data_IF_224605399033
#
_entry.id   IF_224605399033
#
_cell.length_a   1.000
_cell.length_b   1.000
_cell.length_c   1.000
_cell.angle_alpha   90.00
_cell.angle_beta   90.00
_cell.angle_gamma   90.00
#
_symmetry.space_group_name_H-M   'P 1'
#
loop_
_entity.id
_entity.type
_entity.pdbx_description
1 polymer ?
#
# COMPACT_ATOMS: atom_id res chain seq x y z
N UNK A 1 -38.99 4.75 20.05
CA UNK A 1 -37.52 4.66 20.98
C UNK A 1 -37.26 3.13 20.65
N UNK A 2 -38.19 2.22 21.58
CA UNK A 2 -37.70 0.56 21.37
C UNK A 2 -37.03 0.17 19.96
N UNK A 3 -37.81 0.44 19.27
CA UNK A 3 -37.76 -0.31 17.57
C UNK A 3 -36.55 0.83 17.02
N UNK A 4 -36.27 1.64 17.07
CA UNK A 4 -34.97 2.52 17.20
C UNK A 4 -33.19 1.83 17.02
N UNK A 5 -33.05 1.45 18.69
CA UNK A 5 -32.52 0.85 19.45
C UNK A 5 -32.25 -0.34 18.87
N UNK A 6 -33.14 -1.20 18.44
CA UNK A 6 -33.33 -2.72 18.26
C UNK A 6 -32.99 -2.78 16.73
N UNK A 7 -33.31 -1.85 16.13
CA UNK A 7 -32.71 -1.57 14.81
C UNK A 7 -31.06 -1.41 14.55
N UNK A 8 -30.41 -0.37 15.34
CA UNK A 8 -29.11 -0.61 15.55
C UNK A 8 -28.27 -1.04 16.10
N UNK A 9 -28.80 -1.63 16.81
CA UNK A 9 -27.75 -3.29 17.37
C UNK A 9 -28.16 -4.20 16.28
N UNK A 10 -29.25 -4.47 15.68
CA UNK A 10 -29.20 -5.51 14.26
C UNK A 10 -28.26 -5.04 13.72
N UNK A 11 -28.30 -3.64 13.16
CA UNK A 11 -26.87 -3.11 12.05
C UNK A 11 -25.77 -3.34 12.59
N UNK A 12 -25.46 -3.11 14.02
CA UNK A 12 -24.15 -3.29 14.27
C UNK A 12 -23.71 -4.50 14.86
N UNK A 13 -24.73 -5.75 15.06
CA UNK A 13 -24.20 -7.04 15.14
C UNK A 13 -24.29 -7.72 13.82
N UNK A 14 -25.10 -6.90 13.13
CA UNK A 14 -25.04 -7.75 11.66
C UNK A 14 -23.81 -7.31 10.63
N UNK A 15 -23.59 -5.61 11.04
CA UNK A 15 -21.99 -5.19 10.57
C UNK A 15 -21.10 -6.54 11.01
N UNK A 16 -20.71 -6.34 12.32
CA UNK A 16 -19.64 -6.42 12.97
C UNK A 16 -19.61 -8.48 12.12
N UNK A 17 -20.89 -9.26 12.10
CA UNK A 17 -21.04 -10.36 11.84
C UNK A 17 -20.68 -10.64 10.59
N UNK A 18 -20.44 -9.65 9.65
CA UNK A 18 -20.41 -9.49 8.51
C UNK A 18 -18.79 -9.52 8.05
N UNK A 19 -18.47 -8.20 8.52
CA UNK A 19 -17.36 -7.32 8.77
C UNK A 19 -15.86 -8.57 9.39
N UNK A 20 -16.52 -9.49 10.18
CA UNK A 20 -15.38 -10.65 10.59
C UNK A 20 -15.42 -11.89 9.54
N UNK A 21 -16.44 -12.20 9.27
CA UNK A 21 -16.54 -13.37 8.55
C UNK A 21 -15.88 -13.02 7.05
N UNK A 22 -16.15 -11.68 6.43
CA UNK A 22 -15.52 -11.48 5.20
C UNK A 22 -14.36 -10.74 4.99
N UNK A 23 -14.20 -10.22 5.99
CA UNK A 23 -12.41 -9.57 6.24
C UNK A 23 -11.88 -10.51 7.11
N UNK A 24 -12.05 -11.54 7.92
CA UNK A 24 -11.22 -12.03 8.70
C UNK A 24 -11.14 -11.58 9.79
N UNK A 25 -10.65 -12.47 11.32
CA UNK A 25 -9.33 -11.52 11.96
C UNK A 25 -8.46 -11.03 11.84
N UNK A 26 -8.12 -9.95 12.55
CA UNK A 26 -6.86 -9.16 11.91
C UNK A 26 -6.01 -10.04 12.47
N UNK A 27 -5.45 -10.89 11.47
CA UNK A 27 -3.76 -10.98 12.07
C UNK A 27 -2.63 -10.22 12.44
N UNK A 28 -2.67 -9.59 13.30
CA UNK A 28 -1.86 -8.60 13.71
C UNK A 28 -0.15 -9.50 13.53
N UNK A 29 0.13 -8.87 12.38
CA UNK A 29 1.71 -9.32 11.94
C UNK A 29 2.55 -8.85 13.06
N UNK A 30 2.93 -9.58 13.92
CA UNK A 30 3.79 -8.46 14.65
C UNK A 30 5.55 -8.12 13.82
N UNK A 31 5.04 -6.79 13.34
CA UNK A 31 6.14 -5.89 13.13
C UNK A 31 7.74 -6.69 13.64
N UNK A 32 8.40 -7.02 13.13
CA UNK A 32 9.96 -7.55 13.58
C UNK A 32 11.00 -6.49 13.78
N UNK A 33 12.14 -6.15 15.11
CA UNK A 33 12.61 -4.82 15.38
C UNK A 33 12.19 -4.08 15.79
N UNK A 34 12.88 -2.68 15.56
CA UNK A 34 12.56 -1.16 16.87
C UNK A 34 12.34 -0.51 15.55
N UNK A 35 11.54 0.77 15.28
CA UNK A 35 11.79 1.58 14.15
C UNK A 35 12.65 2.24 14.52
N UNK A 36 13.83 2.34 13.13
CA UNK A 36 14.74 2.97 13.14
C UNK A 36 14.88 4.58 13.03
N UNK A 37 15.69 5.35 13.94
CA UNK A 37 15.47 7.07 14.30
C UNK A 37 16.91 7.54 13.21
N UNK A 38 16.83 8.89 13.16
CA UNK A 38 17.84 9.42 12.62
C UNK A 38 18.66 9.64 13.93
N UNK A 39 20.00 9.20 12.98
CA UNK A 39 21.42 9.52 13.84
C UNK A 39 21.10 11.03 15.03
N UNK A 40 21.71 10.62 16.14
CA UNK A 40 21.89 12.00 16.80
C UNK A 40 23.21 12.56 16.25
N UNK A 41 22.67 13.44 16.23
CA UNK A 41 23.61 15.05 15.59
C UNK A 41 24.72 15.23 16.38
N UNK A 42 24.06 15.01 17.68
CA UNK A 42 25.66 14.98 18.48
C UNK A 42 26.59 13.93 19.00
N UNK A 43 26.15 12.78 18.23
CA UNK A 43 27.36 11.29 18.55
C UNK A 43 28.38 11.45 18.04
N UNK A 44 29.11 10.42 17.78
CA UNK A 44 30.54 9.92 17.73
C UNK A 44 30.59 9.92 16.03
N UNK A 45 31.19 10.45 15.23
CA UNK A 45 31.22 10.52 13.93
C UNK A 45 31.35 9.06 13.30
N UNK A 46 29.85 8.42 12.88
CA UNK A 46 30.06 6.81 12.18
C UNK A 46 31.22 7.03 11.85
N UNK A 47 31.95 5.83 11.81
CA UNK A 47 32.88 4.69 11.05
C UNK A 47 32.43 4.23 9.68
N UNK A 48 31.53 5.17 9.16
CA UNK A 48 30.19 4.19 8.68
C UNK A 48 30.45 6.07 6.91
N UNK A 49 30.04 4.81 5.80
CA UNK A 49 29.68 5.51 5.06
C UNK A 49 28.44 5.89 4.59
N UNK A 50 27.80 7.37 4.32
CA UNK A 50 26.59 8.07 4.75
C UNK A 50 26.61 7.73 3.05
N UNK A 51 25.54 7.22 2.31
CA UNK A 51 24.94 7.33 0.88
C UNK A 51 23.57 7.89 1.55
N UNK A 52 23.53 8.73 0.62
CA UNK A 52 22.18 9.88 0.96
C UNK A 52 21.18 9.79 -0.29
N UNK A 53 20.40 9.46 -0.39
CA UNK A 53 19.21 9.13 -1.73
C UNK A 53 18.32 10.20 -1.42
N UNK A 54 18.08 11.47 -2.03
CA UNK A 54 17.07 12.26 -1.59
C UNK A 54 15.96 11.99 -2.79
N UNK A 55 14.70 12.47 -2.94
CA UNK A 55 13.40 12.11 -3.65
C UNK A 55 13.84 12.88 -5.44
N UNK A 56 15.08 13.51 -5.33
CA UNK A 56 15.25 13.72 -6.81
C UNK A 56 15.79 12.62 -7.55
N UNK A 57 16.74 12.16 -7.03
CA UNK A 57 17.40 10.49 -7.11
C UNK A 57 15.95 9.52 -7.81
N UNK A 58 14.97 9.52 -7.17
CA UNK A 58 14.21 8.61 -7.34
C UNK A 58 12.76 8.81 -8.36
N UNK A 59 12.54 10.09 -8.57
CA UNK A 59 12.08 11.03 -9.43
C UNK A 59 13.01 10.62 -10.61
N UNK A 60 13.71 11.28 -10.78
CA UNK A 60 14.59 10.73 -12.12
C UNK A 60 14.28 9.03 -12.53
N UNK A 61 14.80 8.62 -11.70
CA UNK A 61 14.67 6.63 -11.55
C UNK A 61 13.16 6.44 -12.34
N UNK A 62 12.65 6.68 -11.93
CA UNK A 62 11.01 6.54 -12.20
C UNK A 62 10.53 7.07 -13.33
N UNK A 63 10.75 8.33 -13.25
CA UNK A 63 10.56 9.42 -14.91
C UNK A 63 11.63 8.09 -16.11
N UNK A 64 12.95 7.71 -15.88
CA UNK A 64 13.74 7.09 -16.58
C UNK A 64 13.00 5.49 -17.05
N UNK A 65 12.25 5.08 -15.70
CA UNK A 65 11.81 3.50 -16.00
C UNK A 65 10.72 3.31 -16.68
N UNK A 66 9.55 4.83 -17.21
CA UNK A 66 8.12 5.11 -17.30
C UNK A 66 8.87 5.49 -18.76
N UNK A 67 9.82 6.39 -19.42
CA UNK A 67 10.19 6.94 -20.34
C UNK A 67 11.08 5.45 -21.47
N UNK A 68 12.05 4.52 -20.90
CA UNK A 68 12.74 4.26 -21.59
C UNK A 68 12.33 2.61 -21.43
N UNK A 69 11.81 1.87 -20.63
CA UNK A 69 11.61 0.73 -20.28
C UNK A 69 10.18 0.39 -20.03
N UNK A 70 9.31 0.97 -20.70
CA UNK A 70 7.80 1.08 -20.52
C UNK A 70 7.14 1.04 -19.17
N UNK A 71 5.76 0.71 -18.85
CA UNK A 71 5.04 1.04 -17.84
C UNK A 71 5.45 0.07 -17.15
N UNK A 72 5.16 -0.46 -15.52
CA UNK A 72 5.42 -1.54 -15.25
C UNK A 72 4.17 -1.91 -15.24
N UNK A 73 4.32 -3.43 -15.81
CA UNK A 73 2.95 -4.54 -15.61
C UNK A 73 2.70 -5.34 -14.93
N UNK A 74 1.83 -5.99 -14.10
CA UNK A 74 1.82 -7.12 -13.26
C UNK A 74 0.72 -7.76 -13.41
N UNK A 75 0.81 -9.02 -13.94
CA UNK A 75 -0.36 -10.04 -13.73
C UNK A 75 -0.85 -10.23 -12.43
N UNK A 76 -1.98 -10.55 -12.26
CA UNK A 76 -3.15 -11.19 -10.76
C UNK A 76 -2.55 -12.44 -11.34
N UNK A 77 -2.86 -13.44 -9.87
CA UNK A 77 -2.13 -14.72 -10.01
C UNK A 77 -3.82 -15.21 -10.74
N UNK A 78 -4.50 -15.23 -11.07
CA UNK A 78 -5.38 -15.41 -11.68
C UNK A 78 -6.02 -14.99 -13.36
N UNK A 79 -5.09 -15.18 -14.45
CA UNK A 79 -5.39 -15.38 -15.51
C UNK A 79 -6.92 -15.73 -15.69
N UNK A 80 -7.98 -15.12 -16.15
CA UNK A 80 -8.81 -15.82 -16.64
C UNK A 80 -8.66 -15.67 -18.26
N UNK A 81 -9.05 -16.59 -18.91
CA UNK A 81 -9.56 -16.51 -20.50
C UNK A 81 -10.06 -15.39 -20.79
N UNK A 82 -9.71 -14.66 -21.58
CA UNK A 82 -10.81 -13.50 -22.45
C UNK A 82 -10.02 -12.08 -22.05
N UNK A 83 -9.42 -12.14 -20.85
CA UNK A 83 -9.04 -10.31 -20.54
C UNK A 83 -7.53 -10.40 -20.38
N UNK A 84 -6.74 -9.85 -20.41
CA UNK A 84 -5.40 -9.47 -19.95
C UNK A 84 -5.00 -9.56 -18.52
N UNK A 85 -6.07 -9.34 -17.67
CA UNK A 85 -6.04 -9.27 -15.74
C UNK A 85 -4.76 -8.79 -15.71
N UNK A 86 -4.94 -7.00 -15.41
CA UNK A 86 -3.29 -6.75 -15.20
C UNK A 86 -3.30 -5.50 -14.23
N UNK A 87 -2.56 -4.93 -13.58
CA UNK A 87 -2.31 -3.86 -12.91
C UNK A 87 -1.01 -3.12 -13.80
N UNK A 88 -1.60 -2.07 -14.20
CA UNK A 88 -0.44 -1.30 -14.80
C UNK A 88 -0.05 0.13 -13.72
N UNK A 89 1.25 0.54 -13.54
CA UNK A 89 1.96 1.52 -13.02
C UNK A 89 1.88 2.34 -13.86
N UNK A 90 0.91 3.92 -13.36
CA UNK A 90 0.67 4.86 -14.26
C UNK A 90 1.63 5.95 -13.74
N UNK A 91 2.38 7.03 -14.36
CA UNK A 91 2.80 8.03 -14.32
C UNK A 91 1.94 8.83 -13.31
N UNK A 92 0.87 8.92 -13.22
CA UNK A 92 -0.10 9.82 -13.06
C UNK A 92 -1.37 9.21 -13.30
N UNK A 93 -2.40 9.72 -12.28
CA UNK A 93 -3.90 9.53 -12.55
C UNK A 93 -4.48 10.34 -11.43
N UNK A 94 -5.50 11.17 -11.84
CA UNK A 94 -6.21 12.01 -10.75
C UNK A 94 -5.30 13.09 -9.73
N UNK A 95 -4.85 13.89 -10.21
CA UNK A 95 -3.71 14.53 -10.08
C UNK A 95 -2.75 14.13 -8.88
N UNK A 96 -2.45 12.56 -8.60
CA UNK A 96 -1.38 11.99 -7.81
C UNK A 96 -0.43 11.74 -8.83
N UNK A 97 0.56 11.85 -9.01
CA UNK A 97 1.95 11.63 -9.32
C UNK A 97 2.81 10.25 -8.82
N UNK A 98 2.97 9.41 -9.44
CA UNK A 98 3.41 8.42 -8.54
C UNK A 98 4.92 8.57 -8.40
N UNK A 99 5.19 8.00 -6.91
CA UNK A 99 6.78 8.70 -7.05
C UNK A 99 7.05 8.15 -5.51
N UNK A 100 8.13 8.59 -4.98
CA UNK A 100 8.70 8.13 -3.69
C UNK A 100 8.86 9.81 -2.95
N UNK A 101 8.35 9.85 -1.70
CA UNK A 101 8.51 11.25 -1.07
C UNK A 101 8.89 11.09 0.62
N UNK A 102 10.13 11.83 0.79
CA UNK A 102 10.87 11.21 1.89
C UNK A 102 10.72 12.70 2.61
N UNK A 103 9.54 12.74 3.72
CA UNK A 103 9.26 14.37 4.12
C UNK A 103 9.14 13.62 5.71
N UNK A 104 9.19 15.01 6.57
CA UNK A 104 8.85 14.51 7.86
C UNK A 104 9.36 13.17 8.52
N UNK A 105 10.71 12.59 7.67
CA UNK A 105 11.19 11.73 8.16
C UNK A 105 10.31 10.40 8.09
N UNK A 106 9.97 10.74 7.12
CA UNK A 106 8.71 9.52 6.63
C UNK A 106 8.82 9.01 4.97
N UNK A 107 8.96 8.07 4.81
CA UNK A 107 8.23 7.47 2.93
C UNK A 107 7.54 6.75 2.98
N UNK A 108 6.71 8.11 1.97
CA UNK A 108 5.39 8.04 1.18
C UNK A 108 5.94 7.36 -0.13
N UNK A 109 4.52 6.44 -0.83
CA UNK A 109 4.45 5.99 -1.94
C UNK A 109 3.20 6.58 -2.42
N UNK A 110 3.28 7.79 -3.26
CA UNK A 110 1.82 7.90 -4.25
C UNK A 110 1.92 7.37 -5.02
N UNK A 111 1.18 6.15 -5.48
CA UNK A 111 1.00 5.45 -7.13
C UNK A 111 -0.30 5.73 -7.34
N UNK A 112 0.05 5.87 -8.72
CA UNK A 112 -0.96 5.90 -9.83
C UNK A 112 -1.48 4.69 -10.44
N UNK A 113 -2.69 4.34 -10.63
CA UNK A 113 -2.43 2.56 -11.49
C UNK A 113 -3.77 2.64 -12.36
N UNK A 114 -3.90 2.15 -13.11
CA UNK A 114 -4.50 1.42 -14.35
C UNK A 114 -4.80 -0.07 -14.42
N UNK A 115 -5.67 -0.49 -15.13
CA UNK A 115 -5.25 -1.69 -14.99
C UNK A 115 -6.69 -2.73 -16.10
N UNK A 116 -6.80 -3.66 -16.30
CA UNK A 116 -8.16 -4.78 -16.48
C UNK A 116 -8.46 -5.75 -15.27
N UNK A 117 -9.84 -5.87 -15.37
CA UNK A 117 -10.08 -6.98 -14.64
C UNK A 117 -11.22 -7.85 -15.36
N UNK A 118 -11.57 -9.13 -14.71
CA UNK A 118 -12.86 -9.99 -15.48
C UNK A 118 -13.85 -9.83 -14.50
N UNK A 119 -14.86 -9.53 -14.37
CA UNK A 119 -15.87 -9.30 -13.80
C UNK A 119 -17.48 -9.49 -14.32
N UNK A 120 -17.63 -10.54 -15.19
CA UNK A 120 -18.89 -10.54 -16.02
C UNK A 120 -18.41 -9.50 -16.94
N UNK A 121 -17.38 -9.54 -17.69
CA UNK A 121 -17.04 -9.30 -19.18
C UNK A 121 -15.14 -8.22 -18.34
N UNK A 122 -14.75 -7.90 -19.46
CA UNK A 122 -13.22 -7.06 -18.96
C UNK A 122 -13.48 -5.96 -18.99
N UNK A 123 -13.64 -5.58 -18.12
CA UNK A 123 -13.64 -4.33 -17.44
C UNK A 123 -12.25 -3.50 -17.30
N UNK A 124 -12.28 -2.20 -17.16
CA UNK A 124 -11.18 -1.31 -16.88
C UNK A 124 -11.46 -0.90 -15.21
N UNK A 125 -9.83 -0.83 -14.82
CA UNK A 125 -9.82 -0.34 -13.42
C UNK A 125 -8.83 0.52 -13.54
N UNK A 126 -9.05 2.08 -13.04
CA UNK A 126 -8.20 3.18 -13.01
C UNK A 126 -7.91 3.57 -11.11
N UNK A 127 -7.44 4.18 -10.76
CA UNK A 127 -7.03 4.68 -9.16
C UNK A 127 -5.60 5.31 -8.69
N UNK A 128 -5.72 5.60 -7.61
CA UNK A 128 -4.44 5.64 -6.85
C UNK A 128 -4.83 5.21 -5.42
N UNK A 129 -3.37 4.93 -4.89
CA UNK A 129 -3.02 4.85 -3.90
C UNK A 129 -1.81 5.46 -3.10
N UNK A 130 -1.87 5.44 -1.84
CA UNK A 130 -1.00 5.89 -0.65
C UNK A 130 -0.49 4.72 0.09
N UNK A 131 0.66 4.19 0.47
CA UNK A 131 1.41 4.02 1.51
C UNK A 131 2.51 4.72 1.84
N UNK A 132 2.93 3.91 3.37
CA UNK A 132 3.76 4.40 3.83
C UNK A 132 4.89 3.36 4.11
N UNK A 133 6.06 3.50 4.18
CA UNK A 133 7.02 2.33 4.81
C UNK A 133 7.88 3.27 5.66
N UNK A 134 7.40 1.83 6.93
CA UNK A 134 7.98 2.05 8.56
C UNK A 134 9.56 1.13 8.28
N UNK A 135 10.17 1.81 8.54
CA UNK A 135 11.92 1.33 8.53
C UNK A 135 12.04 0.53 10.10
N UNK A 136 12.22 -0.91 10.11
CA UNK A 136 12.92 -1.52 11.89
C UNK A 136 13.80 -2.14 11.63
N UNK A 137 14.50 -1.85 12.62
CA UNK A 137 15.81 -2.07 12.77
C UNK A 137 16.05 -3.54 13.79
N UNK A 138 15.85 -5.11 13.44
CA UNK A 138 16.40 -6.06 14.69
C UNK A 138 17.42 -6.24 14.69
N UNK A 139 18.00 -5.54 16.11
CA UNK A 139 19.33 -5.72 16.87
C UNK A 139 20.16 -7.22 16.21
N UNK A 140 19.10 -7.99 17.60
CA UNK A 140 19.00 -9.19 17.53
C UNK A 140 20.20 -10.28 15.92
N UNK A 141 19.13 -9.65 14.99
CA UNK A 141 19.42 -10.23 13.75
C UNK A 141 20.21 -9.39 12.82
N UNK A 142 20.66 -8.13 13.21
CA UNK A 142 21.19 -7.45 12.58
C UNK A 142 21.08 -7.10 11.23
N UNK A 143 19.64 -6.99 10.93
CA UNK A 143 18.74 -6.84 9.65
C UNK A 143 17.76 -5.66 10.21
N UNK A 144 18.01 -5.16 8.88
CA UNK A 144 16.74 -3.64 8.82
C UNK A 144 15.37 -4.23 7.90
N UNK A 145 14.53 -4.03 8.42
CA UNK A 145 13.23 -4.44 8.01
C UNK A 145 12.04 -3.24 7.44
N UNK A 146 11.68 -3.56 6.26
CA UNK A 146 10.57 -2.34 6.01
C UNK A 146 9.28 -2.83 6.01
N UNK A 147 8.03 -2.02 6.37
CA UNK A 147 7.00 -2.77 7.03
C UNK A 147 6.06 -1.60 6.19
N UNK A 148 4.92 -2.17 5.21
CA UNK A 148 4.27 -1.58 4.41
C UNK A 148 2.92 -1.50 4.78
N UNK A 149 2.82 0.08 4.59
CA UNK A 149 0.99 0.67 5.25
C UNK A 149 0.72 1.07 4.53
N UNK A 150 -0.44 0.56 3.97
CA UNK A 150 -1.31 1.10 2.60
C UNK A 150 -2.45 2.02 3.81
N UNK A 151 -2.30 3.42 3.25
CA UNK A 151 -3.12 4.25 3.87
C UNK A 151 -4.28 4.61 3.30
N UNK A 152 -4.44 4.62 2.09
CA UNK A 152 -5.75 4.65 0.77
C UNK A 152 -5.37 4.06 -0.35
N UNK A 153 -6.56 3.69 -1.24
CA UNK A 153 -6.79 3.23 -2.27
C UNK A 153 -7.99 3.72 -2.65
N UNK A 154 -8.01 4.30 -3.85
CA UNK A 154 -9.06 4.91 -4.62
C UNK A 154 -9.25 4.51 -5.88
N UNK A 155 -10.62 3.77 -6.42
CA UNK A 155 -10.80 3.48 -7.91
C UNK A 155 -11.57 4.24 -8.41
N UNK A 156 -11.31 4.63 -9.41
CA UNK A 156 -12.74 5.52 -10.23
C UNK A 156 -14.09 5.21 -10.53
N UNK A 157 -15.12 5.73 -10.06
CA UNK A 157 -16.34 4.45 -10.60
C UNK A 157 -16.80 3.99 -9.27
N UNK A 158 -16.04 3.76 -7.86
CA UNK A 158 -16.09 3.62 -7.17
C UNK A 158 -16.33 4.73 -5.96
N UNK A 159 -17.57 4.10 -5.28
CA UNK A 159 -18.06 5.15 -4.34
C UNK A 159 -16.82 5.28 -3.46
N UNK A 160 -16.54 6.32 -2.70
CA UNK A 160 -15.56 6.29 -1.37
C UNK A 160 -16.19 5.91 0.01
N UNK A 161 -17.07 5.46 0.31
CA UNK A 161 -17.39 4.84 1.15
C UNK A 161 -16.95 3.32 1.27
N UNK A 162 -16.66 2.90 0.34
CA UNK A 162 -16.27 1.42 -0.13
C UNK A 162 -14.99 1.80 -0.09
N UNK A 163 -13.86 2.52 -0.63
CA UNK A 163 -12.44 2.75 -0.24
C UNK A 163 -12.20 2.08 1.11
N UNK A 164 -12.55 2.15 2.17
CA UNK A 164 -11.78 1.81 3.26
C UNK A 164 -11.74 0.11 3.25
N UNK A 165 -13.15 -0.24 2.40
CA UNK A 165 -12.86 -2.07 2.36
C UNK A 165 -11.73 -2.39 1.63
N UNK A 166 -11.57 -1.67 0.36
CA UNK A 166 -10.75 -1.80 -0.64
C UNK A 166 -8.97 -1.44 0.06
N UNK A 167 -8.91 -1.20 0.85
CA UNK A 167 -7.48 -0.76 1.70
C UNK A 167 -7.02 -1.64 2.28
N UNK A 168 -8.23 -2.03 3.20
CA UNK A 168 -8.01 -3.31 4.25
C UNK A 168 -8.31 -4.53 3.44
N UNK A 169 -8.23 -5.33 2.66
CA UNK A 169 -8.23 -6.21 1.60
C UNK A 169 -7.08 -6.00 1.03
N UNK A 170 -6.41 -4.93 -0.14
CA UNK A 170 -5.05 -4.75 -0.09
C UNK A 170 -3.87 -4.89 1.01
N UNK A 171 -4.07 -4.25 2.24
CA UNK A 171 -3.53 -4.11 3.18
C UNK A 171 -3.09 -5.78 4.05
N UNK A 172 -4.33 -6.56 3.85
CA UNK A 172 -4.30 -7.86 4.23
C UNK A 172 -3.41 -8.52 3.26
N UNK A 173 -3.27 -8.51 2.07
CA UNK A 173 -2.47 -9.32 1.17
C UNK A 173 -1.14 -9.05 0.62
N UNK A 174 -0.98 -7.33 1.22
CA UNK A 174 0.51 -6.83 1.51
C UNK A 174 0.94 -7.58 2.62
N UNK A 175 0.37 -7.61 4.02
CA UNK A 175 0.80 -7.95 5.01
C UNK A 175 1.22 -9.69 5.03
N UNK A 176 0.49 -10.42 4.02
CA UNK A 176 0.63 -11.76 4.20
C UNK A 176 1.82 -12.34 3.19
N UNK A 177 2.07 -11.27 2.24
CA UNK A 177 2.77 -11.47 0.75
C UNK A 177 4.25 -11.21 0.92
N UNK A 178 4.29 -10.08 1.54
CA UNK A 178 5.10 -8.73 1.18
C UNK A 178 5.88 -8.32 2.32
N UNK A 179 4.97 -7.96 3.46
CA UNK A 179 5.87 -7.71 4.94
C UNK A 179 6.35 -8.94 5.67
N UNK A 180 7.44 -8.59 6.16
CA UNK A 180 8.54 -7.49 5.97
C UNK A 180 9.23 -7.61 4.84
N UNK A 181 9.69 -6.55 4.14
CA UNK A 181 10.29 -5.74 3.55
C UNK A 181 11.86 -6.78 4.15
N UNK A 182 12.71 -7.44 3.57
CA UNK A 182 14.07 -7.29 3.65
C UNK A 182 14.91 -6.72 2.93
#
# INVERSE_FOLDING_TARGET
MRFILALIVGILLGGAGAYFLFVGAPHAYLAKGETVRAPDAAGPPPGTAVVELNEQFFGALLSSIFKDLNKPAFPPQAAASGCQNQVVVEPNADGVQTGVVLQNGQVTVPLAFSGTYNLAGCQTLRGTAEANIEFRFAADEQTLYGQLNVTGVNVEGMSPLLGGFVTAFVQGAINQRVNPLV
#
